data_IF_433671976757
#
_entry.id   IF_433671976757
#
_cell.length_a   1.000
_cell.length_b   1.000
_cell.length_c   1.000
_cell.angle_alpha   90.00
_cell.angle_beta   90.00
_cell.angle_gamma   90.00
#
_symmetry.space_group_name_H-M   'P 1'
#
loop_
_entity.id
_entity.type
_entity.pdbx_description
1 polymer ?
#
# COMPACT_ATOMS: atom_id res chain seq x y z
N UNK A 1 4.30 18.49 5.30
CA UNK A 1 3.74 17.98 4.02
C UNK A 1 3.64 17.10 4.06
N UNK A 2 2.35 16.56 4.20
CA UNK A 2 2.12 15.11 4.10
C UNK A 2 1.16 15.00 2.13
N UNK A 3 1.49 14.19 1.54
CA UNK A 3 1.07 14.15 0.64
C UNK A 3 -0.69 13.35 0.44
N UNK A 4 -1.19 13.65 -0.47
CA UNK A 4 -2.77 13.54 -0.09
C UNK A 4 -2.90 11.74 -0.66
N UNK A 5 -4.11 11.19 -0.40
CA UNK A 5 -3.95 10.12 -0.90
C UNK A 5 -4.15 9.74 -2.39
N UNK A 6 -5.07 10.59 -3.19
CA UNK A 6 -4.79 10.63 -4.36
C UNK A 6 -3.52 11.09 -5.15
N UNK A 7 -2.68 12.05 -4.32
CA UNK A 7 -1.13 11.64 -5.16
C UNK A 7 -0.09 10.66 -4.68
N UNK A 8 -0.51 9.67 -3.84
CA UNK A 8 -0.11 8.55 -3.57
C UNK A 8 -0.46 7.68 -4.65
N UNK A 9 -1.27 7.36 -4.87
CA UNK A 9 -2.21 7.11 -5.58
C UNK A 9 -1.87 7.44 -7.00
N UNK A 10 -1.86 8.58 -7.76
CA UNK A 10 -1.04 8.93 -8.74
C UNK A 10 0.67 8.51 -9.14
N UNK A 11 1.06 8.54 -8.43
CA UNK A 11 2.28 8.28 -7.71
C UNK A 11 2.65 6.59 -8.31
N UNK A 12 1.40 5.65 -7.26
CA UNK A 12 1.72 4.39 -7.56
C UNK A 12 1.42 4.32 -9.16
N UNK A 13 0.39 4.85 -9.49
CA UNK A 13 0.06 4.35 -11.13
C UNK A 13 1.19 4.68 -11.81
N UNK A 14 2.15 5.49 -11.84
CA UNK A 14 3.10 5.84 -12.83
C UNK A 14 3.92 4.97 -12.52
N UNK A 15 4.49 4.13 -11.43
CA UNK A 15 5.09 3.22 -11.40
C UNK A 15 6.05 3.25 -10.33
N UNK A 16 6.31 4.46 -9.13
CA UNK A 16 6.65 4.68 -8.13
C UNK A 16 6.51 3.92 -7.02
N UNK A 17 7.32 3.43 -6.79
CA UNK A 17 7.64 2.79 -5.43
C UNK A 17 7.70 3.72 -4.26
N UNK A 18 6.91 3.13 -3.03
CA UNK A 18 6.43 3.55 -1.98
C UNK A 18 6.92 2.62 -0.95
N UNK A 19 6.99 3.53 0.49
CA UNK A 19 6.95 3.03 1.64
C UNK A 19 6.01 3.97 2.59
N UNK A 20 4.65 3.09 2.92
CA UNK A 20 3.51 3.69 3.58
C UNK A 20 3.67 3.12 4.86
N UNK A 21 3.49 3.95 6.02
CA UNK A 21 3.18 3.48 6.96
C UNK A 21 1.43 3.02 7.59
N UNK A 22 1.22 1.81 8.20
CA UNK A 22 -0.25 1.16 8.31
C UNK A 22 -1.10 2.40 8.92
N UNK A 23 -0.96 3.26 9.26
CA UNK A 23 -1.51 3.87 10.18
C UNK A 23 -2.36 5.06 8.81
N UNK A 24 -2.28 4.62 8.00
CA UNK A 24 -3.13 5.09 6.78
C UNK A 24 -4.44 3.65 6.60
N UNK A 25 -5.83 4.44 6.29
CA UNK A 25 -7.08 3.61 6.28
C UNK A 25 -6.42 2.29 5.48
N UNK A 26 -7.20 1.52 5.72
CA UNK A 26 -7.51 0.00 5.07
C UNK A 26 -8.06 0.44 3.20
N UNK A 27 -8.66 1.06 3.34
CA UNK A 27 -9.20 1.41 2.19
C UNK A 27 -8.37 2.49 1.05
N UNK A 28 -7.93 3.61 1.98
CA UNK A 28 -6.53 4.10 1.02
C UNK A 28 -5.42 3.47 0.74
N UNK A 29 -4.77 2.05 1.46
CA UNK A 29 -3.98 1.44 1.28
C UNK A 29 -4.22 0.54 -0.01
N UNK A 30 -5.57 0.04 0.34
CA UNK A 30 -6.13 -0.85 -1.07
C UNK A 30 -6.09 -0.27 -1.88
N UNK A 31 -6.48 1.48 -2.34
CA UNK A 31 -6.39 1.59 -3.46
C UNK A 31 -5.16 2.18 -4.00
N UNK A 32 -4.02 2.65 -2.87
CA UNK A 32 -2.61 2.61 -3.36
C UNK A 32 -2.01 1.89 -4.33
N UNK A 33 -2.40 0.43 -3.91
CA UNK A 33 -1.66 -1.07 -4.13
C UNK A 33 -2.59 -1.35 -5.21
N UNK A 34 -3.43 -1.21 -5.81
CA UNK A 34 -4.46 -1.30 -6.68
C UNK A 34 -3.72 -0.68 -7.83
N UNK A 35 -3.29 0.79 -7.55
CA UNK A 35 -2.79 1.32 -8.69
C UNK A 35 -1.45 1.05 -9.06
N UNK A 36 -0.94 0.31 -7.67
CA UNK A 36 0.65 -0.41 -8.16
C UNK A 36 0.98 -1.14 -8.91
N UNK A 37 -0.38 -2.01 -9.08
CA UNK A 37 -0.13 -3.69 -9.62
C UNK A 37 -0.39 -3.32 -11.36
N UNK A 38 -1.02 -2.21 -11.56
CA UNK A 38 -0.91 -1.97 -12.82
C UNK A 38 0.40 -1.85 -13.50
N UNK A 39 1.45 -1.10 -12.79
CA UNK A 39 2.75 -0.96 -13.46
C UNK A 39 3.80 -1.89 -12.46
N UNK A 40 3.25 -2.68 -11.86
CA UNK A 40 4.73 -3.20 -11.22
C UNK A 40 5.71 -2.45 -10.06
N UNK A 41 4.64 -1.36 -9.59
CA UNK A 41 4.73 -0.16 -8.65
C UNK A 41 5.25 -1.27 -6.89
N UNK A 42 6.81 -1.04 -6.67
CA UNK A 42 6.52 -1.88 -5.05
C UNK A 42 6.56 -1.00 -4.35
N UNK A 43 5.04 -1.06 -3.61
CA UNK A 43 4.14 -0.65 -2.07
C UNK A 43 5.21 -1.21 -0.67
N UNK A 44 5.90 -0.86 0.05
CA UNK A 44 6.05 -1.40 1.26
C UNK A 44 5.19 -0.96 2.76
N UNK A 45 4.59 -1.49 3.21
CA UNK A 45 3.87 -1.09 4.00
C UNK A 45 4.57 -1.49 5.80
N UNK A 46 4.80 0.03 6.00
CA UNK A 46 5.90 -0.65 8.06
C UNK A 46 4.71 -0.32 8.96
N UNK A 47 5.19 -1.45 9.92
CA UNK A 47 4.06 -1.31 11.40
C UNK A 47 2.83 -1.97 10.82
N UNK A 48 2.65 -3.31 9.70
CA UNK A 48 1.75 -3.81 9.07
C UNK A 48 1.10 -4.76 10.10
N UNK A 49 1.74 -5.16 11.41
CA UNK A 49 1.29 -5.98 12.16
C UNK A 49 0.04 -5.13 13.23
N UNK A 50 -0.27 -4.26 12.96
CA UNK A 50 -1.47 -3.11 13.62
C UNK A 50 -2.74 -3.42 12.28
N UNK A 51 -2.62 -4.02 11.72
CA UNK A 51 -3.76 -4.54 10.86
C UNK A 51 -4.14 -5.65 10.97
N UNK A 52 -5.56 -5.48 11.16
CA UNK A 52 -6.08 -7.28 11.55
C UNK A 52 -5.02 -7.79 9.88
N UNK A 53 -5.11 -9.16 10.01
CA UNK A 53 -5.31 -9.87 8.87
C UNK A 53 -5.98 -10.25 7.96
N UNK A 54 -7.20 -9.98 8.31
CA UNK A 54 -8.68 -9.68 7.00
C UNK A 54 -8.35 -8.49 6.31
N UNK A 55 -7.61 -7.61 6.97
CA UNK A 55 -6.93 -6.37 6.23
C UNK A 55 -5.86 -6.43 4.99
N UNK A 56 -5.12 -7.06 5.78
CA UNK A 56 -3.71 -7.61 5.09
C UNK A 56 -3.90 -8.28 3.39
N UNK A 57 -4.54 -8.91 3.91
CA UNK A 57 -5.42 -9.99 2.52
C UNK A 57 -5.90 -8.98 1.59
N UNK A 58 -6.80 -7.88 1.75
CA UNK A 58 -7.56 -6.91 1.48
C UNK A 58 -6.48 -6.35 0.40
N UNK A 59 -5.52 -5.99 0.99
CA UNK A 59 -4.13 -5.02 0.72
C UNK A 59 -3.38 -5.94 -0.71
N UNK A 60 -3.15 -7.55 0.24
CA UNK A 60 -2.56 -8.28 -0.64
C UNK A 60 -3.10 -8.29 -1.69
N UNK A 61 -3.98 -8.46 -1.85
CA UNK A 61 -5.38 -8.94 -3.11
C UNK A 61 -5.16 -7.76 -4.38
N UNK A 62 -5.12 -6.38 -3.62
CA UNK A 62 -5.43 -5.51 -4.06
C UNK A 62 -4.15 -5.00 -5.09
N UNK A 63 -2.91 -5.18 -4.11
CA UNK A 63 -1.65 -5.24 -4.85
C UNK A 63 -0.71 -6.38 -5.91
N UNK A 64 -2.08 -7.12 -5.80
CA UNK A 64 -1.23 -8.46 -6.63
C UNK A 64 0.25 -8.99 -6.87
N UNK A 65 0.46 -9.50 -5.87
CA UNK A 65 2.32 -9.03 -5.63
C UNK A 65 3.17 -7.80 -5.48
N UNK A 66 2.50 -6.93 -5.65
CA UNK A 66 3.58 -5.53 -5.74
C UNK A 66 4.04 -5.01 -3.86
N UNK A 67 3.20 -5.62 -2.93
CA UNK A 67 2.88 -5.08 -1.73
C UNK A 67 4.11 -6.06 -1.11
N UNK A 68 4.67 -5.44 0.13
CA UNK A 68 5.53 -6.19 1.05
C UNK A 68 5.08 -5.35 2.38
N UNK A 69 4.43 -6.26 3.41
CA UNK A 69 4.32 -6.06 4.24
C UNK A 69 5.66 -6.27 5.99
N UNK A 70 5.94 -5.27 6.23
CA UNK A 70 6.90 -5.64 7.08
C UNK A 70 5.94 -5.44 8.68
N UNK A 71 6.17 -7.14 8.91
CA UNK A 71 5.51 -7.31 10.38
C UNK A 71 6.61 -7.71 11.27
N UNK A 72 7.93 -6.82 11.08
CA UNK A 72 8.65 -7.11 11.86
C UNK A 72 7.97 -5.69 13.55
N UNK A 73 8.28 -6.10 14.81
CA UNK A 73 6.92 -4.95 15.39
C UNK A 73 8.44 -4.10 16.10
#
# INVERSE_FOLDING_TARGET
MSKSTADLVRIAAAGGGMTLSSGKSTADLVRICAAASGKGAQITIVGANSKSTADLVRIAAAGQGCVTFDLSA
#
